data_IF_535438832442
#
_entry.id   IF_535438832442
#
_cell.length_a   1.000
_cell.length_b   1.000
_cell.length_c   1.000
_cell.angle_alpha   90.00
_cell.angle_beta   90.00
_cell.angle_gamma   90.00
#
_symmetry.space_group_name_H-M   'P 1'
#
loop_
_entity.id
_entity.type
_entity.pdbx_description
1 polymer ?
#
# COMPACT_ATOMS: atom_id res chain seq x y z
N UNK A 1 6.45 -32.88 22.53
CA UNK A 1 6.08 -33.50 21.54
C UNK A 1 5.39 -32.25 20.52
N UNK A 2 5.27 -30.75 21.26
CA UNK A 2 5.02 -29.33 20.41
C UNK A 2 6.41 -28.97 19.61
N UNK A 3 7.62 -29.26 20.09
CA UNK A 3 8.67 -29.02 19.25
C UNK A 3 9.03 -29.51 17.85
N UNK A 4 8.02 -30.61 17.61
CA UNK A 4 8.19 -31.34 16.66
C UNK A 4 6.92 -31.33 15.36
N UNK A 5 5.65 -30.80 16.18
CA UNK A 5 4.36 -30.08 15.85
C UNK A 5 4.48 -28.49 15.05
N UNK A 6 5.24 -28.08 15.92
CA UNK A 6 5.74 -26.69 15.06
C UNK A 6 6.88 -26.78 14.37
N UNK A 7 7.98 -27.03 14.04
CA UNK A 7 8.82 -28.07 13.28
C UNK A 7 8.20 -28.51 12.11
N UNK A 8 7.19 -29.05 11.92
CA UNK A 8 6.84 -29.82 10.86
C UNK A 8 5.66 -28.56 10.62
N UNK A 9 4.67 -27.74 10.81
CA UNK A 9 3.83 -26.63 10.68
C UNK A 9 5.14 -25.24 9.83
N UNK A 10 5.83 -25.18 10.32
CA UNK A 10 6.91 -24.21 9.67
C UNK A 10 7.80 -24.42 8.30
N UNK A 11 7.59 -25.73 8.23
CA UNK A 11 8.37 -26.70 7.22
C UNK A 11 7.41 -26.65 6.24
N UNK A 12 6.14 -26.61 6.30
CA UNK A 12 4.94 -26.91 5.16
C UNK A 12 4.72 -25.62 5.26
N UNK A 13 4.66 -24.36 5.83
CA UNK A 13 4.48 -22.61 5.52
C UNK A 13 5.97 -22.62 4.67
N UNK A 14 7.17 -23.13 5.06
CA UNK A 14 8.31 -22.77 3.98
C UNK A 14 7.79 -23.65 2.46
N UNK A 15 7.30 -24.93 2.22
CA UNK A 15 6.94 -24.99 0.97
C UNK A 15 6.09 -24.12 0.59
N UNK A 16 4.87 -23.66 0.88
CA UNK A 16 3.70 -22.86 0.81
C UNK A 16 4.77 -21.70 -0.16
N UNK A 17 5.46 -20.85 1.05
CA UNK A 17 6.51 -19.87 0.32
C UNK A 17 6.75 -20.28 -0.84
N UNK A 18 7.62 -20.98 -0.67
CA UNK A 18 8.12 -21.82 -1.63
C UNK A 18 7.62 -22.28 -3.02
N UNK A 19 6.68 -22.56 -3.47
CA UNK A 19 5.55 -22.84 -4.54
C UNK A 19 5.20 -21.14 -4.70
N UNK A 20 4.82 -20.28 -4.05
CA UNK A 20 4.11 -19.11 -4.27
C UNK A 20 4.85 -18.15 -4.81
N UNK A 21 6.52 -18.35 -5.10
CA UNK A 21 7.26 -17.67 -5.20
C UNK A 21 7.72 -18.46 -6.99
N UNK A 22 7.57 -19.11 -7.26
CA UNK A 22 7.24 -19.85 -7.86
C UNK A 22 6.66 -19.81 -8.84
N UNK A 23 5.25 -20.02 -8.50
CA UNK A 23 3.97 -19.20 -9.13
C UNK A 23 4.02 -17.63 -9.55
N UNK A 24 4.91 -16.99 -8.89
CA UNK A 24 5.04 -15.84 -9.21
C UNK A 24 6.23 -15.90 -10.41
N UNK A 25 7.07 -16.44 -10.15
CA UNK A 25 7.88 -16.76 -11.55
C UNK A 25 7.67 -17.06 -12.91
N UNK A 26 6.64 -17.88 -13.05
CA UNK A 26 5.60 -18.44 -13.74
C UNK A 26 5.31 -17.51 -14.33
N UNK A 27 4.14 -16.29 -13.46
CA UNK A 27 3.70 -15.25 -14.24
C UNK A 27 4.31 -14.01 -14.76
N UNK A 28 5.46 -13.65 -14.47
CA UNK A 28 6.68 -12.77 -14.32
C UNK A 28 7.76 -12.26 -15.11
N UNK A 29 8.34 -14.03 -15.21
CA UNK A 29 9.64 -14.44 -15.62
C UNK A 29 10.64 -15.00 -14.54
N UNK A 30 11.13 -15.77 -14.97
CA UNK A 30 12.41 -16.84 -14.29
C UNK A 30 13.50 -15.80 -13.86
N UNK A 31 13.65 -14.86 -14.51
CA UNK A 31 14.64 -13.61 -14.29
C UNK A 31 14.84 -13.41 -12.94
N UNK A 32 16.22 -13.12 -12.06
CA UNK A 32 16.52 -12.44 -10.92
C UNK A 32 15.49 -10.82 -10.96
N UNK A 33 14.38 -10.64 -9.89
CA UNK A 33 14.09 -9.42 -9.67
C UNK A 33 15.74 -8.14 -9.91
N UNK A 34 15.26 -7.30 -10.77
CA UNK A 34 16.55 -6.57 -10.70
C UNK A 34 16.31 -5.36 -11.24
N UNK A 35 15.49 -4.57 -11.24
CA UNK A 35 14.42 -3.53 -12.29
C UNK A 35 15.62 -2.79 -12.43
N UNK A 36 15.45 -1.74 -13.68
CA UNK A 36 16.24 -0.75 -14.03
C UNK A 36 15.72 0.47 -14.57
N UNK A 37 16.47 1.22 -13.43
CA UNK A 37 15.61 2.58 -13.42
C UNK A 37 17.17 3.72 -13.31
N UNK A 38 17.30 4.69 -13.41
CA UNK A 38 18.05 5.71 -12.99
C UNK A 38 17.55 6.72 -12.65
N UNK A 39 17.99 7.59 -11.80
CA UNK A 39 17.79 8.73 -10.70
C UNK A 39 17.22 9.86 -11.95
N UNK A 40 18.04 10.00 -12.48
CA UNK A 40 16.70 11.09 -13.56
C UNK A 40 15.83 10.95 -14.11
N UNK A 41 15.47 9.16 -14.36
CA UNK A 41 13.94 8.80 -14.46
C UNK A 41 12.99 9.27 -14.02
N UNK A 42 13.37 9.65 -12.47
CA UNK A 42 12.15 10.73 -11.63
C UNK A 42 11.94 11.98 -11.45
N UNK A 43 10.90 12.58 -11.29
CA UNK A 43 10.39 13.28 -11.21
C UNK A 43 10.57 14.70 -9.47
N UNK A 44 10.64 15.27 -9.19
CA UNK A 44 10.91 16.38 -8.29
C UNK A 44 9.71 16.02 -7.56
N UNK A 45 9.62 15.54 -6.35
CA UNK A 45 8.49 15.26 -5.57
C UNK A 45 7.52 16.49 -5.51
N UNK A 46 8.40 17.88 -5.03
CA UNK A 46 7.53 19.15 -4.98
C UNK A 46 7.00 20.17 -6.10
N UNK A 47 6.98 19.27 -7.67
CA UNK A 47 6.54 19.71 -8.31
C UNK A 47 5.16 18.60 -9.05
N UNK A 48 4.70 17.53 -8.26
CA UNK A 48 3.52 16.93 -8.36
C UNK A 48 2.75 17.63 -8.11
N UNK A 49 2.01 17.74 -9.03
CA UNK A 49 0.51 18.42 -9.28
C UNK A 49 0.29 20.16 -9.24
N UNK A 50 2.16 20.53 -9.32
CA UNK A 50 2.15 21.89 -9.60
C UNK A 50 2.51 22.30 -11.25
N UNK A 51 3.62 21.42 -11.54
CA UNK A 51 4.27 21.51 -12.93
C UNK A 51 4.27 20.04 -13.85
N UNK A 52 4.16 19.00 -13.15
CA UNK A 52 3.98 17.64 -13.16
C UNK A 52 3.06 16.94 -12.68
N UNK A 53 2.42 16.39 -14.00
CA UNK A 53 0.73 15.68 -13.55
C UNK A 53 0.92 14.81 -12.42
N UNK A 54 0.28 14.24 -11.44
CA UNK A 54 0.27 13.44 -10.35
C UNK A 54 -0.23 11.46 -11.08
N UNK A 55 -0.08 11.21 -10.87
CA UNK A 55 -0.75 9.86 -11.10
C UNK A 55 -1.58 9.68 -10.92
N UNK A 56 -2.66 9.36 -11.79
CA UNK A 56 -4.31 9.30 -11.56
C UNK A 56 -4.79 8.56 -10.68
N UNK A 57 -4.18 7.46 -9.95
CA UNK A 57 -4.38 6.29 -9.13
C UNK A 57 -3.86 6.42 -7.84
N UNK A 58 -2.53 7.09 -7.93
CA UNK A 58 -2.00 7.03 -6.91
C UNK A 58 -1.29 8.15 -6.50
N UNK A 59 -1.79 9.45 -6.47
CA UNK A 59 -1.50 10.77 -6.66
C UNK A 59 -0.64 11.45 -4.83
N UNK A 60 0.67 11.58 -5.69
CA UNK A 60 1.41 11.78 -4.75
C UNK A 60 1.86 13.14 -4.26
N UNK A 61 0.48 14.20 -4.23
CA UNK A 61 0.64 15.47 -4.42
C UNK A 61 0.68 16.24 -2.87
N UNK A 62 1.91 16.73 -2.67
CA UNK A 62 2.24 16.98 -0.86
C UNK A 62 0.91 18.03 0.03
N UNK A 63 0.39 17.53 0.75
CA UNK A 63 -0.89 17.87 1.74
C UNK A 63 -2.22 17.12 1.25
N UNK A 64 -1.90 16.24 0.22
CA UNK A 64 -2.93 15.57 0.05
C UNK A 64 -3.15 14.48 1.62
N UNK A 65 -4.71 13.91 1.61
CA UNK A 65 -5.02 13.33 2.81
C UNK A 65 -6.22 12.40 2.90
N UNK A 66 -5.96 10.99 3.13
CA UNK A 66 -6.97 10.01 3.00
C UNK A 66 -7.31 9.70 4.61
N UNK A 67 -8.50 9.13 4.85
CA UNK A 67 -9.06 8.47 5.95
C UNK A 67 -9.78 7.30 5.45
N UNK A 68 -9.46 6.04 6.15
CA UNK A 68 -10.40 4.67 5.62
C UNK A 68 -10.79 4.63 6.79
N UNK A 69 -11.66 3.77 7.16
CA UNK A 69 -12.68 3.25 8.13
C UNK A 69 -12.33 1.82 7.90
N UNK A 70 -12.41 0.87 8.74
CA UNK A 70 -12.81 -0.71 8.88
C UNK A 70 -13.58 -0.95 10.12
N UNK A 71 -13.10 -2.52 10.26
CA UNK A 71 -14.56 -2.41 11.21
C UNK A 71 -14.24 -1.91 13.15
N UNK A 72 -12.78 -2.03 13.26
CA UNK A 72 -12.18 -1.81 14.68
C UNK A 72 -11.31 -0.93 14.11
N UNK A 73 -10.66 -0.39 13.08
CA UNK A 73 -9.57 0.35 12.37
C UNK A 73 -9.76 1.86 12.05
N UNK A 74 -8.67 2.66 12.28
CA UNK A 74 -8.73 4.25 11.35
C UNK A 74 -7.86 4.29 10.55
N UNK A 75 -7.95 4.56 9.35
CA UNK A 75 -6.44 4.13 9.03
C UNK A 75 -6.42 5.98 8.16
N UNK A 76 -5.29 6.84 8.46
CA UNK A 76 -5.15 7.93 7.56
C UNK A 76 -3.28 7.77 7.09
N UNK A 77 -3.64 8.38 6.19
CA UNK A 77 -2.91 8.58 4.62
C UNK A 77 -2.82 10.09 4.41
N UNK A 78 -1.45 10.47 4.85
CA UNK A 78 -0.87 11.97 4.39
C UNK A 78 0.45 11.95 3.40
N UNK A 79 0.25 12.50 2.14
CA UNK A 79 1.49 13.14 1.83
C UNK A 79 2.28 14.28 2.39
N UNK A 80 3.34 14.20 2.72
CA UNK A 80 3.79 14.79 3.89
C UNK A 80 4.78 15.80 2.56
N UNK A 81 5.04 17.57 2.66
CA UNK A 81 5.54 18.60 2.70
C UNK A 81 7.52 18.17 2.04
N UNK A 82 8.20 16.71 2.67
CA UNK A 82 8.92 15.84 2.76
C UNK A 82 9.50 15.12 1.48
N UNK A 83 10.92 15.02 1.92
CA UNK A 83 11.52 14.54 0.70
C UNK A 83 12.83 13.23 0.95
N UNK A 84 12.60 11.99 0.83
CA UNK A 84 13.92 11.56 1.14
C UNK A 84 14.35 11.12 -0.13
N UNK A 85 16.13 10.73 0.09
CA UNK A 85 16.77 10.00 -0.89
C UNK A 85 17.06 8.68 -0.08
N UNK A 86 16.27 7.56 -1.36
CA UNK A 86 16.27 6.04 -1.62
C UNK A 86 17.50 5.69 -2.07
N UNK A 87 18.58 5.57 -2.52
CA UNK A 87 19.05 5.20 -3.49
C UNK A 87 19.29 6.14 -4.44
N UNK A 88 19.42 7.22 -3.65
CA UNK A 88 19.89 8.66 -4.73
C UNK A 88 18.61 8.68 -5.34
N UNK A 89 17.56 8.06 -5.77
CA UNK A 89 16.10 8.57 -5.97
C UNK A 89 15.15 9.47 -5.08
N UNK A 90 15.39 11.12 -5.59
CA UNK A 90 14.23 11.74 -4.66
C UNK A 90 12.76 11.09 -4.40
N UNK A 91 12.37 10.69 -3.37
CA UNK A 91 10.87 10.28 -3.19
C UNK A 91 10.11 11.18 -1.96
N UNK A 92 9.07 11.07 -2.46
CA UNK A 92 7.75 11.42 -1.59
C UNK A 92 7.43 10.96 -0.14
N UNK A 93 7.77 11.64 0.94
CA UNK A 93 7.36 10.85 2.47
C UNK A 93 5.76 10.59 2.53
N UNK A 94 5.30 9.73 1.97
CA UNK A 94 4.07 9.16 2.64
C UNK A 94 4.27 8.72 4.38
N UNK A 95 3.04 9.67 5.23
CA UNK A 95 2.90 8.84 6.30
C UNK A 95 1.23 8.14 6.33
N UNK A 96 1.33 6.49 6.69
CA UNK A 96 0.38 6.05 7.05
C UNK A 96 0.66 6.08 8.38
N UNK A 97 -0.60 5.95 9.84
CA UNK A 97 -0.83 5.68 10.66
C UNK A 97 -2.37 4.52 10.93
N UNK A 98 -2.00 3.94 11.76
CA UNK A 98 -3.24 2.84 11.97
C UNK A 98 -3.70 2.83 13.44
N UNK A 99 -5.17 3.57 13.70
CA UNK A 99 -5.58 3.32 14.84
C UNK A 99 -6.43 2.54 15.23
N UNK A 100 -6.20 1.67 16.35
CA UNK A 100 -7.58 1.06 16.66
C UNK A 100 -8.59 1.82 17.68
N UNK A 101 -9.76 1.37 17.36
CA UNK A 101 -11.29 1.80 17.85
C UNK A 101 -11.10 1.37 19.18
N UNK A 102 -11.81 2.09 20.02
CA UNK A 102 -11.92 1.07 21.56
C UNK A 102 -13.46 0.82 21.30
N UNK A 103 -13.41 -0.24 21.87
CA UNK A 103 -14.41 -1.28 22.33
C UNK A 103 -16.28 -0.07 22.91
N UNK A 104 -16.71 0.35 22.15
CA UNK A 104 -17.82 0.80 23.01
C UNK A 104 -17.66 2.55 23.64
N UNK A 105 -17.03 3.68 23.48
CA UNK A 105 -17.44 4.87 23.74
C UNK A 105 -18.53 5.70 22.97
N UNK A 106 -19.64 5.69 22.66
CA UNK A 106 -20.64 6.71 22.77
C UNK A 106 -20.17 7.48 20.58
N UNK A 107 -20.87 7.00 19.73
CA UNK A 107 -21.34 7.59 18.68
C UNK A 107 -21.90 9.05 18.63
N UNK A 108 -20.66 10.04 18.68
CA UNK A 108 -21.01 11.07 18.60
C UNK A 108 -20.61 12.54 18.68
N UNK A 109 -19.33 12.14 17.82
CA UNK A 109 -17.99 12.58 17.55
C UNK A 109 -18.18 12.75 16.10
N UNK A 110 -19.02 14.20 15.88
CA UNK A 110 -18.95 14.71 15.10
C UNK A 110 -17.36 15.58 14.21
N UNK A 111 -16.29 14.22 13.90
CA UNK A 111 -14.86 14.93 13.48
C UNK A 111 -15.16 16.22 12.87
N UNK A 112 -14.63 17.51 13.27
CA UNK A 112 -14.14 18.69 12.50
C UNK A 112 -13.15 18.35 11.78
N UNK A 113 -13.03 18.13 10.18
CA UNK A 113 -12.24 17.78 9.24
C UNK A 113 -10.49 17.85 9.57
N UNK A 114 -10.25 18.78 10.33
CA UNK A 114 -8.67 18.69 10.95
C UNK A 114 -8.57 18.41 12.09
N UNK A 115 -9.47 17.47 12.77
CA UNK A 115 -8.94 16.73 13.90
C UNK A 115 -8.56 14.98 13.77
N UNK A 116 -7.48 14.90 14.55
CA UNK A 116 -6.84 13.53 14.47
C UNK A 116 -8.38 12.43 15.18
N UNK A 117 -8.61 10.89 14.00
CA UNK A 117 -8.84 10.30 14.74
C UNK A 117 -9.01 9.74 16.01
N UNK A 118 -9.92 9.70 17.26
CA UNK A 118 -9.88 9.16 18.41
C UNK A 118 -9.31 7.57 18.23
N UNK A 119 -8.32 7.11 18.97
CA UNK A 119 -8.15 5.45 18.71
C UNK A 119 -6.61 5.43 19.49
N UNK A 120 -6.25 4.63 19.98
CA UNK A 120 -4.64 4.12 20.07
C UNK A 120 -3.93 3.60 19.01
N UNK A 121 -2.93 4.91 18.84
CA UNK A 121 -1.96 4.44 17.62
C UNK A 121 -1.37 2.97 18.11
N UNK A 122 -1.22 2.32 16.54
CA UNK A 122 -0.77 0.98 16.52
C UNK A 122 0.37 0.38 15.81
N UNK A 123 0.06 1.54 14.71
CA UNK A 123 1.37 1.47 13.86
C UNK A 123 1.35 2.53 13.45
N UNK A 124 2.13 3.69 13.05
CA UNK A 124 2.83 4.96 12.06
C UNK A 124 4.36 4.67 11.09
N UNK A 125 4.23 4.61 10.17
CA UNK A 125 4.94 4.23 8.96
C UNK A 125 5.08 5.24 8.03
N UNK A 126 5.92 5.63 7.50
CA UNK A 126 7.03 6.21 6.73
C UNK A 126 7.53 5.66 5.45
N UNK A 127 6.28 5.51 4.03
CA UNK A 127 6.56 5.08 2.74
C UNK A 127 7.35 6.42 2.12
N UNK A 128 8.36 5.51 1.20
CA UNK A 128 9.12 6.30 0.58
C UNK A 128 8.16 5.98 -0.99
N UNK A 129 7.87 6.48 -1.50
CA UNK A 129 7.09 6.26 -3.14
C UNK A 129 8.17 7.84 -4.39
N UNK A 130 8.19 7.85 -5.73
CA UNK A 130 8.81 7.94 -6.29
C UNK A 130 7.86 7.84 -7.56
N UNK A 131 7.70 8.91 -8.30
CA UNK A 131 7.06 9.27 -9.37
C UNK A 131 8.45 9.56 -10.76
N UNK A 132 8.01 8.24 -11.54
CA UNK A 132 8.66 8.79 -12.94
C UNK A 132 8.30 9.62 -13.76
N UNK A 133 9.16 9.40 -15.17
CA UNK A 133 8.63 10.55 -16.35
C UNK A 133 7.43 10.13 -17.04
N UNK A 134 7.21 9.31 -16.88
CA UNK A 134 6.42 8.26 -17.37
C UNK A 134 4.88 8.72 -16.53
N UNK A 135 5.14 8.60 -15.11
CA UNK A 135 3.88 9.18 -14.42
C UNK A 135 3.60 7.67 -13.43
N UNK A 136 4.44 6.67 -13.48
CA UNK A 136 4.30 5.47 -12.55
C UNK A 136 4.48 5.80 -11.63
N UNK A 137 3.93 5.25 -9.66
CA UNK A 137 4.75 5.43 -8.88
C UNK A 137 5.17 3.85 -8.57
N UNK A 138 6.61 4.50 -7.90
CA UNK A 138 7.40 3.41 -7.82
C UNK A 138 7.64 3.44 -5.79
N UNK A 139 8.01 2.36 -5.47
CA UNK A 139 7.89 1.58 -3.98
C UNK A 139 9.10 1.11 -3.97
N UNK A 140 10.04 2.45 -2.74
CA UNK A 140 11.49 2.69 -2.67
C UNK A 140 11.66 1.42 -0.81
N UNK A 141 10.57 1.56 -0.18
CA UNK A 141 10.80 1.23 1.15
C UNK A 141 10.05 2.10 2.00
N UNK A 142 10.59 1.54 3.17
CA UNK A 142 9.42 2.11 4.42
C UNK A 142 10.14 1.74 5.82
N UNK A 143 9.82 2.71 7.01
CA UNK A 143 10.08 2.30 8.31
C UNK A 143 8.53 2.03 8.83
N UNK A 144 8.06 1.06 9.39
CA UNK A 144 7.01 1.44 10.04
C UNK A 144 7.41 0.86 11.20
N UNK A 145 6.88 1.53 12.12
CA UNK A 145 7.07 1.67 14.50
C UNK A 145 5.55 1.19 14.44
N UNK A 146 5.73 -0.33 15.37
CA UNK A 146 4.58 -1.14 15.66
C UNK A 146 4.61 -0.44 16.82
N UNK A 147 3.43 -0.33 17.85
CA UNK A 147 3.17 -0.24 19.00
C UNK A 147 2.40 -1.20 20.14
N UNK A 148 2.57 -1.27 20.97
CA UNK A 148 1.81 -1.95 22.48
C UNK A 148 2.11 -0.93 23.56
N UNK A 149 0.72 -1.11 23.88
CA UNK A 149 0.67 -0.35 25.11
C UNK A 149 1.44 1.17 24.95
N UNK A 150 1.20 1.96 24.08
CA UNK A 150 1.60 3.08 23.72
C UNK A 150 3.62 3.67 23.28
N UNK A 151 4.09 2.27 23.38
CA UNK A 151 5.53 2.13 23.67
C UNK A 151 5.67 1.39 22.03
N UNK A 152 7.04 1.78 21.41
CA UNK A 152 7.21 0.85 20.14
C UNK A 152 7.38 -0.64 20.44
N UNK A 153 7.38 -1.41 20.07
CA UNK A 153 7.34 -2.64 20.51
C UNK A 153 8.35 -3.48 18.95
N UNK A 154 8.51 -3.57 17.76
CA UNK A 154 9.07 -3.52 16.65
C UNK A 154 8.96 -2.47 15.98
N UNK A 155 9.74 -2.47 14.65
CA UNK A 155 9.55 -2.04 13.13
C UNK A 155 9.70 -3.21 11.80
N UNK A 156 8.99 -4.29 12.67
CA UNK A 156 8.86 -5.36 11.78
C UNK A 156 7.95 -4.76 10.67
N UNK A 157 8.05 -5.45 9.08
CA UNK A 157 7.50 -4.60 8.10
C UNK A 157 8.79 -3.73 7.23
N UNK A 158 9.49 -3.18 8.12
CA UNK A 158 10.84 -2.14 7.02
C UNK A 158 11.60 -2.52 6.49
N UNK A 159 11.99 -2.26 5.20
CA UNK A 159 12.68 -2.26 4.26
C UNK A 159 12.94 -0.62 3.35
N UNK A 160 14.21 -1.06 2.76
CA UNK A 160 14.71 0.28 2.04
C UNK A 160 15.24 -0.41 0.85
N UNK A 161 15.15 0.26 -0.53
CA UNK A 161 15.79 -0.22 -1.79
C UNK A 161 17.18 0.16 -1.42
N UNK A 162 18.05 -0.78 -1.97
CA UNK A 162 19.88 -0.74 -1.98
C UNK A 162 20.31 -1.28 -0.43
N UNK A 163 19.47 -1.74 0.47
CA UNK A 163 19.75 -2.16 1.54
C UNK A 163 19.41 -3.74 1.59
N UNK A 164 20.00 -4.82 2.25
CA UNK A 164 20.13 -6.16 2.27
C UNK A 164 19.51 -6.98 1.27
N UNK A 165 19.28 -6.09 0.01
CA UNK A 165 18.86 -6.88 -1.37
C UNK A 165 17.97 -6.20 -1.89
N UNK A 166 17.36 -5.51 -1.35
CA UNK A 166 15.67 -4.84 -1.27
C UNK A 166 15.87 -4.47 -2.83
N UNK A 167 14.75 -4.30 -3.76
CA UNK A 167 14.31 -3.67 -4.93
C UNK A 167 13.06 -3.20 -4.99
N UNK A 168 13.33 -1.86 -5.13
CA UNK A 168 12.11 -0.99 -5.55
C UNK A 168 10.51 -1.93 -6.13
N UNK A 169 9.45 -1.57 -6.74
CA UNK A 169 8.77 -2.18 -7.69
C UNK A 169 7.93 -1.06 -7.89
N UNK A 170 7.36 -1.35 -8.81
CA UNK A 170 6.46 -0.14 -9.58
C UNK A 170 4.99 -0.87 -8.64
N UNK A 171 4.61 0.71 -7.92
CA UNK A 171 3.10 0.39 -7.03
C UNK A 171 2.32 0.53 -8.06
N UNK A 172 2.13 1.42 -8.94
CA UNK A 172 0.78 2.35 -9.47
C UNK A 172 1.35 2.48 -11.47
N UNK A 173 1.13 1.75 -12.04
CA UNK A 173 1.30 2.13 -13.44
C UNK A 173 0.59 3.64 -13.69
N UNK A 174 0.98 4.62 -14.51
CA UNK A 174 0.04 5.80 -14.77
C UNK A 174 -1.14 5.24 -15.59
N UNK A 175 -0.75 3.85 -16.81
CA UNK A 175 -1.84 3.41 -17.78
C UNK A 175 -1.91 1.92 -17.56
N UNK A 176 -2.63 1.72 -16.47
CA UNK A 176 -2.43 0.46 -15.80
C UNK A 176 -3.14 -0.32 -17.11
N UNK A 177 -2.74 -2.13 -17.15
CA UNK A 177 -3.37 -2.42 -18.39
C UNK A 177 -3.91 -3.98 -17.97
N UNK A 178 -5.10 -4.00 -17.79
CA UNK A 178 -5.93 -5.78 -17.39
C UNK A 178 -5.29 -6.58 -17.37
N UNK A 179 -5.13 -7.30 -16.66
CA UNK A 179 -4.14 -8.98 -17.13
C UNK A 179 -2.26 -8.45 -16.78
N UNK A 180 -1.47 -6.93 -16.67
CA UNK A 180 -0.22 -7.07 -16.18
C UNK A 180 -0.46 -7.41 -14.32
N UNK A 181 0.45 -8.41 -14.02
CA UNK A 181 1.06 -9.23 -13.06
C UNK A 181 2.75 -7.90 -13.00
N UNK A 182 2.80 -7.22 -11.60
CA UNK A 182 3.72 -6.94 -11.26
C UNK A 182 4.55 -7.04 -9.88
N UNK A 183 5.47 -6.63 -9.25
CA UNK A 183 5.72 -6.95 -8.38
C UNK A 183 6.06 -4.78 -7.83
N UNK A 184 4.97 -4.97 -6.32
CA UNK A 184 5.06 -3.79 -5.58
C UNK A 184 6.54 -3.88 -4.78
N UNK A 185 7.15 -4.62 -4.60
CA UNK A 185 8.18 -4.22 -3.28
C UNK A 185 9.42 -5.64 -3.47
N UNK A 186 10.34 -5.81 -3.05
CA UNK A 186 10.80 -6.77 -2.91
C UNK A 186 12.08 -6.94 -2.30
N UNK A 187 12.12 -7.39 -1.16
CA UNK A 187 13.12 -7.95 -0.28
C UNK A 187 12.88 -9.29 0.63
N UNK A 188 13.77 -10.47 0.03
CA UNK A 188 13.14 -12.03 -0.19
C UNK A 188 12.78 -12.51 1.53
N UNK A 189 11.51 -12.70 2.27
CA UNK A 189 11.32 -12.82 3.41
C UNK A 189 10.98 -11.90 4.17
N UNK A 190 10.73 -10.56 3.67
CA UNK A 190 10.71 -9.77 4.39
C UNK A 190 9.48 -8.46 3.95
N UNK A 191 9.64 -8.46 2.51
CA UNK A 191 8.74 -7.43 1.92
C UNK A 191 8.40 -8.18 0.24
N UNK A 192 7.20 -9.00 -0.39
CA UNK A 192 7.27 -9.09 -1.06
C UNK A 192 6.11 -9.19 -2.12
N UNK A 193 5.11 -8.18 -1.85
CA UNK A 193 3.67 -8.02 -2.30
C UNK A 193 4.41 -7.69 -4.30
N UNK A 194 2.88 -8.67 -4.13
CA UNK A 194 2.47 -8.63 -5.45
C UNK A 194 0.92 -7.88 -5.94
N UNK A 195 1.23 -6.97 -7.29
CA UNK A 195 -0.16 -6.84 -7.25
C UNK A 195 -0.51 -7.32 -8.83
N UNK A 196 -1.86 -7.18 -9.33
CA UNK A 196 -2.51 -7.66 -10.81
C UNK A 196 -3.90 -7.09 -11.00
N UNK A 197 -3.48 -5.61 -12.37
CA UNK A 197 -4.33 -5.54 -12.66
C UNK A 197 -5.67 -6.32 -13.28
N UNK A 198 -6.95 -6.05 -12.45
CA UNK A 198 -8.23 -7.08 -13.09
C UNK A 198 -8.83 -6.28 -13.71
N UNK A 199 -9.32 -4.96 -13.54
CA UNK A 199 -9.91 -4.02 -14.21
C UNK A 199 -10.18 -2.80 -14.48
N UNK A 200 -10.42 -1.75 -15.28
CA UNK A 200 -10.77 -0.52 -15.38
C UNK A 200 -11.97 -0.10 -15.13
N UNK A 201 -13.09 -1.06 -15.48
CA UNK A 201 -14.41 -0.88 -15.27
C UNK A 201 -14.92 -1.38 -14.12
N UNK A 202 -14.68 -1.30 -12.95
CA UNK A 202 -14.84 -1.89 -11.64
C UNK A 202 -15.74 -0.60 -10.69
N UNK A 203 -17.23 -1.45 -10.19
CA UNK A 203 -17.77 -1.26 -9.76
C UNK A 203 -18.22 -1.44 -7.96
N UNK A 204 -17.39 -1.15 -7.29
CA UNK A 204 -18.19 -1.91 -6.41
C UNK A 204 -18.54 -1.56 -5.12
N UNK A 205 -19.34 -2.37 -4.49
CA UNK A 205 -20.52 -1.53 -4.07
C UNK A 205 -19.53 -0.73 -2.43
N UNK A 206 -19.95 0.59 -2.52
CA UNK A 206 -19.65 1.61 -1.57
C UNK A 206 -20.00 1.88 -0.70
N UNK A 207 -19.89 2.39 0.37
CA UNK A 207 -20.79 2.66 1.56
C UNK A 207 -21.56 4.41 1.59
N UNK A 208 -22.55 4.50 2.44
CA UNK A 208 -23.19 5.91 2.17
C UNK A 208 -22.23 7.21 2.11
N UNK A 209 -21.22 6.88 3.00
CA UNK A 209 -20.26 7.98 3.48
C UNK A 209 -19.07 8.08 2.63
N UNK A 210 -18.69 6.87 2.08
CA UNK A 210 -17.97 6.59 1.08
C UNK A 210 -17.82 8.20 0.00
N UNK A 211 -16.58 8.82 0.03
CA UNK A 211 -16.72 9.74 -1.31
C UNK A 211 -16.30 9.69 -2.71
N UNK A 212 -15.95 8.32 -2.75
CA UNK A 212 -15.77 8.00 -3.85
C UNK A 212 -16.90 7.47 -5.14
N UNK A 213 -16.64 7.56 -6.30
CA UNK A 213 -17.31 7.68 -7.05
C UNK A 213 -17.04 6.66 -8.80
N UNK A 214 -17.49 5.14 -8.48
CA UNK A 214 -16.93 4.16 -9.38
C UNK A 214 -18.11 4.02 -10.73
N UNK A 215 -18.69 4.77 -10.75
CA UNK A 215 -20.14 4.73 -11.53
C UNK A 215 -19.27 4.94 -13.17
N UNK A 216 -18.27 5.53 -13.31
CA UNK A 216 -17.64 5.49 -14.67
C UNK A 216 -16.34 4.68 -14.92
N UNK A 217 -16.58 3.64 -13.75
CA UNK A 217 -15.19 2.06 -13.59
C UNK A 217 -14.06 2.99 -12.57
N UNK A 218 -13.78 2.23 -11.74
CA UNK A 218 -12.96 2.22 -11.31
C UNK A 218 -11.70 1.19 -11.73
N UNK A 219 -10.21 1.57 -11.05
CA UNK A 219 -9.33 0.43 -11.10
C UNK A 219 -9.32 -0.52 -9.97
N UNK A 220 -9.24 -1.62 -10.70
CA UNK A 220 -9.26 -3.22 -9.80
C UNK A 220 -7.43 -3.29 -9.75
N UNK A 221 -7.51 -3.56 -8.51
CA UNK A 221 -6.09 -4.50 -8.55
C UNK A 221 -6.57 -5.71 -7.34
N UNK A 222 -5.77 -7.03 -7.91
CA UNK A 222 -5.69 -8.18 -6.78
C UNK A 222 -4.60 -8.09 -6.23
N UNK A 223 -4.15 -7.91 -4.94
CA UNK A 223 -2.83 -7.56 -4.39
C UNK A 223 -2.24 -9.14 -3.85
N UNK A 224 -1.59 -9.57 -3.32
CA UNK A 224 -0.87 -10.40 -2.26
C UNK A 224 0.57 -10.67 -2.57
N UNK A 225 0.92 -11.44 -1.23
CA UNK A 225 2.14 -11.49 -0.83
C UNK A 225 2.40 -13.16 -0.93
N UNK A 226 3.71 -13.88 -1.60
CA UNK A 226 3.93 -14.93 -1.57
C UNK A 226 4.80 -15.36 0.13
N UNK A 227 4.75 -14.51 0.96
CA UNK A 227 5.23 -14.79 2.44
C UNK A 227 3.79 -15.33 3.02
N UNK A 228 2.68 -14.81 2.59
CA UNK A 228 1.45 -15.31 3.25
C UNK A 228 0.53 -16.11 2.13
N UNK A 229 1.00 -17.37 1.86
CA UNK A 229 0.28 -17.85 0.57
C UNK A 229 -1.01 -18.42 1.05
N UNK A 230 -1.61 -17.46 0.02
CA UNK A 230 -3.32 -17.52 -0.06
C UNK A 230 -3.92 -16.81 0.55
N UNK A 231 -3.27 -15.47 1.31
CA UNK A 231 -3.87 -13.88 1.39
C UNK A 231 -3.89 -13.73 -0.02
N UNK A 232 -4.57 -12.68 -0.20
CA UNK A 232 -5.40 -11.72 -1.69
C UNK A 232 -6.11 -10.86 -1.19
N UNK A 233 -6.38 -9.29 -1.64
CA UNK A 233 -7.73 -8.41 -1.29
C UNK A 233 -7.39 -8.07 -2.76
N UNK A 234 -8.63 -7.30 -2.79
CA UNK A 234 -8.90 -6.42 -4.27
C UNK A 234 -8.98 -5.22 -3.71
N UNK A 235 -8.46 -4.04 -4.33
CA UNK A 235 -7.98 -2.80 -4.14
C UNK A 235 -8.67 -1.92 -5.30
N UNK A 236 -9.79 -0.90 -5.04
CA UNK A 236 -10.25 -0.07 -5.97
C UNK A 236 -9.73 1.21 -5.99
N UNK A 237 -9.66 1.74 -7.40
CA UNK A 237 -8.91 2.74 -7.46
C UNK A 237 -9.82 3.84 -8.12
N UNK A 238 -10.12 5.09 -7.20
CA UNK A 238 -10.79 6.25 -8.73
C UNK A 238 -9.66 6.89 -8.96
N UNK A 239 -9.65 7.26 -10.56
CA UNK A 239 -9.04 8.82 -11.27
C UNK A 239 -9.61 9.64 -10.44
N UNK A 240 -8.25 10.37 -10.19
CA UNK A 240 -8.13 11.98 -9.13
C UNK A 240 -8.26 11.69 -7.65
N UNK A 241 -8.76 10.72 -7.27
CA UNK A 241 -9.16 10.28 -5.60
C UNK A 241 -7.60 9.56 -5.06
N UNK A 242 -7.58 8.04 -6.08
CA UNK A 242 -6.51 7.09 -5.30
C UNK A 242 -7.60 5.86 -4.71
N UNK A 243 -7.25 5.43 -3.95
CA UNK A 243 -7.85 4.05 -2.95
C UNK A 243 -9.06 4.31 -2.60
N UNK A 244 -10.25 3.64 -3.05
CA UNK A 244 -11.69 3.78 -2.40
C UNK A 244 -12.06 3.05 -1.65
N UNK A 245 -11.73 1.83 -1.57
CA UNK A 245 -12.21 0.83 -0.86
C UNK A 245 -10.98 -0.68 -1.73
N UNK A 246 -10.79 -1.16 -0.07
CA UNK A 246 -10.03 -2.47 0.00
C UNK A 246 -10.98 -3.61 0.38
N UNK A 247 -11.09 -4.91 -0.20
CA UNK A 247 -11.99 -6.24 0.14
C UNK A 247 -11.41 -7.50 -0.11
N UNK A 248 -11.30 -8.09 1.02
CA UNK A 248 -10.81 -9.20 1.19
C UNK A 248 -12.02 -10.25 0.49
N UNK A 249 -11.58 -11.08 -0.18
CA UNK A 249 -12.57 -11.65 -1.49
C UNK A 249 -13.02 -12.67 -0.60
N UNK A 250 -12.30 -13.82 0.32
CA UNK A 250 -13.05 -14.50 1.24
C UNK A 250 -13.92 -14.18 2.11
N UNK A 251 -13.37 -13.07 3.10
CA UNK A 251 -14.47 -12.74 4.29
C UNK A 251 -15.23 -11.60 3.85
N UNK A 252 -15.49 -11.02 2.64
CA UNK A 252 -15.81 -9.84 2.65
C UNK A 252 -15.83 -8.60 3.57
N UNK A 253 -14.82 -8.53 4.64
CA UNK A 253 -14.56 -7.42 5.40
C UNK A 253 -13.99 -6.92 3.89
N UNK A 254 -14.15 -5.26 4.83
CA UNK A 254 -13.81 -4.17 3.40
C UNK A 254 -12.84 -3.16 4.59
N UNK A 255 -12.10 -2.10 4.09
CA UNK A 255 -11.48 -1.15 4.50
C UNK A 255 -11.85 0.00 3.43
N UNK A 256 -12.77 1.58 4.14
CA UNK A 256 -13.62 2.24 3.03
C UNK A 256 -13.07 3.22 3.41
N UNK A 257 -12.63 3.99 2.17
CA UNK A 257 -12.73 5.76 2.56
C UNK A 257 -13.73 6.60 2.63
N UNK A 258 -13.10 6.89 3.66
CA UNK A 258 -14.11 8.15 4.37
C UNK A 258 -14.06 9.27 4.29
N UNK A 259 -13.02 9.63 4.02
CA UNK A 259 -12.50 11.32 4.07
C UNK A 259 -11.29 11.41 2.68
N UNK A 260 -11.27 12.35 2.13
CA UNK A 260 -10.78 12.58 1.11
C UNK A 260 -10.35 14.31 0.87
N UNK A 261 -8.94 14.81 1.10
CA UNK A 261 -8.91 15.97 0.76
C UNK A 261 -7.31 16.36 -0.09
N UNK A 262 -7.75 17.10 -0.91
CA UNK A 262 -6.33 17.58 -1.94
C UNK A 262 -5.88 19.06 -1.46
N UNK A 263 -5.11 19.64 -1.84
CA UNK A 263 -4.59 20.66 -1.72
C UNK A 263 -4.61 22.19 -2.93
#
# INVERSE_FOLDING_TARGET
MESRGARREANEECLEQADARDEVCDLIGQERYDPDYEIEDFVDPAEIGVSVSPNPFFPLVPGSRWVYEAEDEIITVEVLDEVRLVDGVPCAVVRDTVRELAEEEDESLESEHDEEPEGDLVEDTLDWYAQDQDGNVWYFGEISLNFEDGEISDIEGSWETGEEGARAGVLMFAMPEPGTVYRQEFLLGDAEDMAQVISLDAQPELGEDNPGDCSNGCLQTREWTPIEPGSSEFKYYQPGVGLVQEADPESGETLELTEFSMP
#
